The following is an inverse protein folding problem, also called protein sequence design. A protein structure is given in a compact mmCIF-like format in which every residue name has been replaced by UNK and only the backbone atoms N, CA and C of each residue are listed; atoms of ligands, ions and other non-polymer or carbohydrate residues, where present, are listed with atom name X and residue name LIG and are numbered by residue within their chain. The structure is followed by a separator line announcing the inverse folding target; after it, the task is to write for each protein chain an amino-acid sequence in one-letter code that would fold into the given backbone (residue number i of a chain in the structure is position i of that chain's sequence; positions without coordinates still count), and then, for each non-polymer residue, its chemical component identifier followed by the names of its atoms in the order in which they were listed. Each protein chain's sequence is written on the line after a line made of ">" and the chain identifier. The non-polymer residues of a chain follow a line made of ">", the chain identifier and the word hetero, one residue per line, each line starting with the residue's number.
data_IF_110773956044
#
_entry.id   IF_110773956044
#
_cell.length_a   1.000
_cell.length_b   1.000
_cell.length_c   1.000
_cell.angle_alpha   90.00
_cell.angle_beta   90.00
_cell.angle_gamma   90.00
#
_symmetry.space_group_name_H-M   'P 1'
#
loop_
_entity.id
_entity.type
_entity.pdbx_description
1 polymer ?
#
# COMPACT_ATOMS: atom_id res chain seq x y z
N UNK A 1 -6.30 -21.58 -4.05
CA UNK A 1 -6.13 -19.89 -3.56
C UNK A 1 -6.01 -19.06 -4.02
N UNK A 2 -6.77 -18.78 -5.27
CA UNK A 2 -6.12 -17.74 -6.27
C UNK A 2 -5.35 -16.55 -5.87
N UNK A 3 -4.29 -15.95 -6.22
CA UNK A 3 -3.67 -15.06 -5.87
C UNK A 3 -4.43 -13.48 -6.46
N UNK A 4 -5.03 -13.23 -5.50
CA UNK A 4 -5.96 -11.35 -5.60
C UNK A 4 -4.97 -10.71 -6.14
N UNK A 5 -6.05 -10.17 -7.56
CA UNK A 5 -5.62 -9.34 -8.59
C UNK A 5 -5.69 -8.43 -7.78
N UNK A 6 -4.80 -7.41 -8.22
CA UNK A 6 -4.75 -6.31 -7.89
C UNK A 6 -4.67 -5.56 -9.65
N UNK A 7 -5.00 -6.21 -10.63
CA UNK A 7 -4.74 -5.81 -11.42
C UNK A 7 -5.83 -5.26 -12.08
N UNK A 8 -6.86 -4.90 -11.15
CA UNK A 8 -8.52 -4.41 -11.61
C UNK A 8 -8.35 -2.38 -10.72
N UNK A 9 -7.24 -1.96 -10.47
CA UNK A 9 -7.07 -0.66 -9.86
C UNK A 9 -6.48 0.60 -10.25
N UNK A 10 -7.01 1.09 -11.15
CA UNK A 10 -6.24 1.91 -11.95
C UNK A 10 -5.17 3.16 -11.15
N UNK A 11 -5.80 3.61 -9.78
CA UNK A 11 -4.89 4.23 -9.05
C UNK A 11 -4.87 3.81 -7.85
N UNK A 12 -3.08 3.07 -8.09
CA UNK A 12 -2.83 2.20 -6.66
C UNK A 12 -2.47 3.07 -5.58
N UNK A 13 -1.91 4.37 -6.25
CA UNK A 13 -0.83 4.88 -5.30
C UNK A 13 -1.49 6.56 -4.75
N UNK A 14 -2.96 6.90 -4.66
CA UNK A 14 -3.73 7.91 -4.81
C UNK A 14 -3.50 7.41 -2.92
N UNK A 15 -3.27 8.95 -1.99
CA UNK A 15 -3.41 8.80 -1.03
C UNK A 15 -4.40 8.91 -0.12
N UNK A 16 -5.90 9.16 -0.75
CA UNK A 16 -6.98 9.42 -0.70
C UNK A 16 -7.83 7.67 -0.56
N UNK A 17 -8.18 7.20 1.29
CA UNK A 17 -8.67 5.93 1.09
C UNK A 17 -9.65 5.70 2.07
N UNK A 18 -10.92 5.24 2.03
CA UNK A 18 -11.60 5.20 2.96
C UNK A 18 -12.06 3.74 3.19
N UNK A 19 -11.98 3.04 4.62
CA UNK A 19 -12.23 2.03 4.90
C UNK A 19 -13.46 1.46 6.20
N UNK A 20 -14.28 0.64 6.47
CA UNK A 20 -14.96 0.48 7.53
C UNK A 20 -13.69 0.65 8.94
N UNK A 21 -14.02 0.81 10.24
CA UNK A 21 -13.02 1.08 11.00
C UNK A 21 -12.82 -0.27 11.26
N UNK A 22 -13.20 -1.88 10.88
CA UNK A 22 -12.63 -3.02 11.71
C UNK A 22 -12.07 -3.45 10.23
N UNK A 23 -12.40 -3.11 9.20
CA UNK A 23 -11.53 -3.29 8.04
C UNK A 23 -10.07 -2.87 8.05
N UNK A 24 -10.14 -1.50 8.66
CA UNK A 24 -8.63 -0.81 8.46
C UNK A 24 -7.93 -1.36 9.90
N UNK A 25 -8.63 -1.80 10.68
CA UNK A 25 -8.11 -2.33 12.24
C UNK A 25 -7.67 -3.61 11.56
N UNK A 26 -7.92 -4.75 10.69
CA UNK A 26 -7.39 -5.32 10.36
C UNK A 26 -7.12 -5.71 9.52
N UNK A 27 -6.52 -4.93 8.30
CA UNK A 27 -5.36 -4.65 7.40
C UNK A 27 -3.91 -3.97 8.13
N UNK A 28 -4.17 -2.60 8.64
CA UNK A 28 -3.04 -2.01 9.51
C UNK A 28 -2.46 -2.91 10.30
N UNK A 29 -3.63 -3.87 11.11
CA UNK A 29 -1.91 -4.92 12.00
C UNK A 29 -1.33 -5.71 11.11
N UNK A 30 -1.79 -5.81 9.86
CA UNK A 30 -1.15 -7.34 9.15
C UNK A 30 -0.02 -6.18 7.57
N UNK A 31 0.01 -4.85 8.45
CA UNK A 31 0.85 -4.78 7.20
C UNK A 31 2.58 -4.82 7.62
N UNK A 32 3.26 -4.44 7.00
CA UNK A 32 4.53 -5.29 7.37
C UNK A 32 6.18 -4.56 7.08
N UNK A 33 5.97 -3.37 5.66
CA UNK A 33 6.37 -2.79 5.60
C UNK A 33 7.06 -1.61 6.48
N UNK A 34 5.48 -1.18 7.17
CA UNK A 34 5.71 0.15 7.54
C UNK A 34 5.72 -0.45 9.30
N UNK A 35 5.97 -1.31 9.76
CA UNK A 35 5.55 -1.86 11.70
C UNK A 35 6.88 -1.30 12.03
N UNK A 36 7.93 -0.78 11.20
CA UNK A 36 9.49 -0.35 12.37
C UNK A 36 9.01 1.14 11.94
N UNK A 37 9.37 1.70 13.44
CA UNK A 37 9.72 2.71 13.59
C UNK A 37 10.95 3.18 13.17
N UNK A 38 11.30 3.54 11.43
CA UNK A 38 11.71 3.96 10.70
C UNK A 38 11.58 5.38 10.91
N UNK A 39 12.83 6.20 11.63
CA UNK A 39 13.15 7.10 11.91
C UNK A 39 13.38 8.10 10.34
N UNK A 40 12.47 9.14 9.94
CA UNK A 40 12.08 9.42 8.65
C UNK A 40 13.11 10.95 8.76
N UNK A 41 14.03 10.45 7.82
CA UNK A 41 14.50 12.01 8.11
C UNK A 41 14.20 12.68 6.61
N UNK A 42 13.75 13.46 6.60
CA UNK A 42 12.75 14.18 4.99
C UNK A 42 11.46 13.85 4.96
N UNK A 43 11.16 14.38 3.29
CA UNK A 43 9.87 13.80 3.03
C UNK A 43 10.11 12.41 2.15
N UNK A 44 9.26 11.51 2.41
CA UNK A 44 9.29 10.07 1.73
C UNK A 44 8.17 9.58 1.02
N UNK A 45 8.01 9.73 0.14
CA UNK A 45 6.92 9.33 -1.17
C UNK A 45 7.00 7.76 -1.11
N UNK A 46 5.70 7.74 0.18
CA UNK A 46 5.51 5.75 0.50
C UNK A 46 4.47 5.10 -0.56
N UNK A 47 5.15 5.06 -2.05
CA UNK A 47 4.28 4.33 -2.80
C UNK A 47 4.23 2.77 -2.28
N UNK A 48 4.86 2.67 -1.80
CA UNK A 48 5.05 0.98 -1.20
C UNK A 48 3.86 0.99 -0.47
N UNK A 49 3.42 1.40 0.50
CA UNK A 49 2.11 1.79 2.30
C UNK A 49 0.87 1.47 1.27
N UNK A 50 0.26 2.41 0.22
CA UNK A 50 -0.31 2.36 -0.62
C UNK A 50 -0.57 1.18 -1.35
N UNK A 51 0.04 0.35 -1.78
CA UNK A 51 -0.06 -0.75 -2.62
C UNK A 51 -0.04 -2.31 -1.51
N UNK A 52 0.77 -1.88 -0.53
CA UNK A 52 0.83 -2.85 0.77
C UNK A 52 -0.36 -3.12 1.44
N UNK A 53 -1.29 -2.30 1.40
CA UNK A 53 -2.25 -1.55 2.20
C UNK A 53 -3.90 -2.42 0.88
N UNK A 54 -3.74 -2.44 -0.38
CA UNK A 54 -4.66 -2.62 -1.16
C UNK A 54 -4.52 -4.36 -1.29
N UNK A 55 -3.21 -4.81 -1.27
CA UNK A 55 -2.59 -5.45 -1.28
C UNK A 55 -3.22 -6.65 -0.04
N UNK A 56 -2.77 -6.31 1.19
CA UNK A 56 -3.70 -6.89 1.91
C UNK A 56 -5.19 -7.56 2.04
N UNK A 57 -5.74 -5.80 1.77
CA UNK A 57 -7.09 -6.05 1.72
C UNK A 57 -7.65 -7.09 0.68
N UNK A 58 -6.94 -6.99 -0.49
CA UNK A 58 -7.16 -8.42 -1.37
C UNK A 58 -7.45 -9.58 -0.82
N UNK A 59 -6.14 -9.80 -0.24
CA UNK A 59 -4.99 -10.96 0.25
C UNK A 59 -6.66 -10.95 1.31
N UNK A 60 -7.02 -10.33 2.34
CA UNK A 60 -7.68 -10.96 3.21
C UNK A 60 -9.20 -11.13 2.21
N UNK A 61 -9.89 -10.97 1.08
CA UNK A 61 -11.10 -10.68 0.84
C UNK A 61 -11.73 -9.60 0.59
N UNK A 62 -11.73 -8.73 1.20
CA UNK A 62 -11.82 -7.13 0.80
C UNK A 62 -12.68 -7.54 -0.43
N UNK A 63 -13.43 -6.28 -0.95
CA UNK A 63 -13.95 -5.43 -1.93
C UNK A 63 -13.41 -4.69 -2.16
N UNK A 64 -12.82 -4.00 -2.90
CA UNK A 64 -12.50 -2.62 -3.19
C UNK A 64 -13.34 -1.95 -4.69
N UNK A 65 -13.89 -0.16 -4.16
CA UNK A 65 -14.48 -0.04 -5.20
C UNK A 65 -13.48 1.21 -5.71
N UNK A 66 -12.95 2.02 -6.71
CA UNK A 66 -12.78 3.07 -6.91
C UNK A 66 -13.79 4.62 -7.12
N UNK A 67 -13.61 5.36 -5.87
CA UNK A 67 -14.40 6.06 -6.55
C UNK A 67 -13.48 7.95 -7.13
N UNK A 68 -14.19 8.59 -8.11
CA UNK A 68 -13.66 9.44 -8.65
C UNK A 68 -13.71 10.55 -7.57
N UNK A 69 -12.37 11.49 -7.60
CA UNK A 69 -12.38 12.35 -6.45
C UNK A 69 -11.73 13.29 -7.22
N UNK A 70 -11.98 14.98 -6.94
CA UNK A 70 -11.63 15.90 -7.27
C UNK A 70 -9.90 16.28 -6.67
N UNK A 71 -8.72 16.22 -7.28
CA UNK A 71 -7.95 16.12 -7.08
C UNK A 71 -7.09 17.62 -6.90
N UNK A 72 -6.83 18.38 -6.34
CA UNK A 72 -6.08 19.66 -6.01
C UNK A 72 -4.80 19.69 -5.87
N UNK A 73 -3.90 19.91 -7.45
CA UNK A 73 -2.36 19.84 -6.64
C UNK A 73 -2.07 21.31 -6.24
N UNK A 74 -1.26 20.88 -5.19
CA UNK A 74 -0.47 22.38 -4.56
C UNK A 74 0.62 21.67 -4.46
N UNK A 75 1.38 22.58 -5.24
CA UNK A 75 2.26 22.81 -6.10
C UNK A 75 3.80 23.03 -4.64
N UNK A 76 4.86 21.39 -4.75
CA UNK A 76 5.50 21.79 -3.56
C UNK A 76 6.68 20.51 -4.04
N UNK A 77 7.79 21.44 -4.49
CA UNK A 77 9.50 21.07 -4.66
C UNK A 77 9.72 19.92 -3.67
N UNK A 78 9.33 18.81 -3.45
CA UNK A 78 9.56 17.84 -1.74
C UNK A 78 10.38 16.44 -2.48
N UNK A 79 10.14 16.22 -4.00
CA UNK A 79 10.49 15.02 -4.33
C UNK A 79 11.56 14.64 -5.42
N UNK A 80 12.54 13.46 -5.25
CA UNK A 80 13.76 13.41 -6.28
C UNK A 80 12.82 12.39 -7.14
N UNK A 81 12.68 11.95 -8.08
CA UNK A 81 11.99 11.16 -8.86
C UNK A 81 12.94 9.91 -9.06
N UNK A 82 14.20 9.90 -8.95
CA UNK A 82 14.97 9.16 -9.11
C UNK A 82 15.32 7.88 -7.73
N UNK A 83 15.44 8.87 -6.88
CA UNK A 83 15.31 7.77 -5.60
C UNK A 83 13.95 7.68 -5.19
N UNK A 84 13.01 8.04 -5.39
CA UNK A 84 11.77 8.00 -4.77
C UNK A 84 11.08 6.88 -5.72
N UNK A 85 11.57 6.56 -7.12
CA UNK A 85 11.62 5.49 -7.97
C UNK A 85 12.49 3.99 -7.27
N UNK A 86 13.15 4.17 -7.05
CA UNK A 86 14.05 2.94 -6.28
C UNK A 86 13.51 2.77 -5.13
N UNK A 87 13.34 3.45 -4.46
CA UNK A 87 12.59 3.30 -2.77
C UNK A 87 10.90 2.29 -3.23
N UNK A 88 10.46 3.25 -4.00
CA UNK A 88 9.35 2.02 -4.76
C UNK A 88 9.21 0.67 -4.94
N UNK A 89 10.25 0.58 -6.13
CA UNK A 89 10.60 -0.53 -6.72
C UNK A 89 10.82 -1.80 -5.45
N UNK A 90 11.89 -1.52 -4.33
CA UNK A 90 12.32 -2.10 -3.42
C UNK A 90 11.13 -2.59 -2.54
N UNK A 91 10.42 -1.91 -2.21
CA UNK A 91 8.60 -2.11 -1.39
C UNK A 91 8.21 -2.79 -2.23
N UNK A 92 8.02 -3.12 -3.35
CA UNK A 92 7.37 -4.01 -4.13
C UNK A 92 7.95 -5.35 -4.09
N UNK A 93 8.98 -4.95 -4.40
CA UNK A 93 10.07 -6.30 -4.22
C UNK A 93 9.82 -7.64 -2.61
N UNK A 94 10.00 -6.38 -1.80
CA UNK A 94 9.68 -7.15 -0.15
C UNK A 94 8.01 -7.54 0.05
N UNK A 95 6.89 -6.59 -0.95
CA UNK A 95 6.10 -7.42 -0.21
C UNK A 95 5.45 -8.26 -1.24
N UNK A 96 6.39 -8.53 -2.39
CA UNK A 96 6.20 -9.60 -3.05
C UNK A 96 6.69 -10.87 -2.43
N UNK A 97 7.79 -10.72 -1.41
CA UNK A 97 8.46 -11.95 -1.15
C UNK A 97 7.99 -11.88 0.56
N UNK A 98 7.27 -11.36 1.07
CA UNK A 98 6.50 -11.32 2.44
C UNK A 98 5.38 -12.00 1.93
N UNK A 99 4.53 -11.81 0.98
CA UNK A 99 3.75 -12.82 0.28
C UNK A 99 4.10 -14.35 0.26
N UNK A 100 5.14 -14.62 -0.70
CA UNK A 100 5.77 -15.74 -0.67
C UNK A 100 6.06 -16.68 0.43
N UNK A 101 6.42 -15.89 1.47
CA UNK A 101 6.90 -16.51 2.93
C UNK A 101 4.80 -16.95 3.97
N UNK A 102 4.18 -16.13 3.12
CA UNK A 102 2.46 -16.47 3.63
C UNK A 102 2.70 -15.45 4.59
N UNK A 103 3.40 -14.24 5.06
CA UNK A 103 3.58 -13.24 6.24
C UNK A 103 1.88 -12.50 6.22
N UNK A 104 1.04 -12.85 4.89
CA UNK A 104 -0.30 -11.69 5.04
C UNK A 104 -0.94 -13.31 4.95
N UNK A 105 -0.69 -14.56 4.71
CA UNK A 105 -1.66 -15.90 4.92
C UNK A 105 -1.85 -16.16 6.37
N UNK A 106 -2.83 -15.59 7.04
CA UNK A 106 -3.43 -16.34 8.42
C UNK A 106 -4.44 -16.22 7.77
N UNK A 107 -4.88 -17.45 7.68
CA UNK A 107 -6.31 -17.93 7.90
C UNK A 107 -6.91 -17.68 9.47
N UNK A 108 -8.23 -17.21 9.65
CA UNK A 108 -8.61 -17.23 10.66
C UNK A 108 -8.64 -18.69 11.61
#
# INVERSE_FOLDING_TARGET
>A
MVPAKTGNINDTQCGFKLFKQEVAQNIFKRLTLYKQNQATSGPRVTAGFDVEVLYVALQLGYKIKEVPVEWHYVDTRRVSPIMDSLDALRDIIRIRLNSLRGLYHMTP
#
